data_IF_806686080322
#
_entry.id   IF_806686080322
#
_cell.length_a   1.000
_cell.length_b   1.000
_cell.length_c   1.000
_cell.angle_alpha   90.00
_cell.angle_beta   90.00
_cell.angle_gamma   90.00
#
_symmetry.space_group_name_H-M   'P 1'
#
loop_
_entity.id
_entity.type
_entity.pdbx_description
1 polymer ?
#
# COMPACT_ATOMS: atom_id res chain seq x y z
N UNK A 1 -33.44 15.00 5.41
CA UNK A 1 -33.36 13.44 5.70
C UNK A 1 -31.84 13.61 4.54
N UNK A 2 -31.30 13.04 4.58
CA UNK A 2 -30.47 12.61 4.00
C UNK A 2 -30.10 11.28 4.36
N UNK A 3 -30.35 10.81 2.93
CA UNK A 3 -31.00 8.66 2.91
C UNK A 3 -28.84 8.51 3.37
N UNK A 4 -28.84 7.93 3.64
CA UNK A 4 -27.34 7.13 4.08
C UNK A 4 -27.56 5.77 3.27
N UNK A 5 -26.90 6.32 2.03
CA UNK A 5 -27.48 4.94 1.16
C UNK A 5 -26.50 3.95 0.93
N UNK A 6 -26.57 2.61 1.82
CA UNK A 6 -25.44 1.64 1.61
C UNK A 6 -24.78 1.44 0.72
N UNK A 7 -23.22 1.83 1.05
CA UNK A 7 -22.05 1.49 0.38
C UNK A 7 -21.11 0.75 1.14
N UNK A 8 -21.85 -0.77 1.72
CA UNK A 8 -21.64 -1.84 2.05
C UNK A 8 -20.58 -2.51 0.88
N UNK A 9 -18.81 -1.95 0.83
CA UNK A 9 -18.14 -2.74 0.53
C UNK A 9 -17.93 -3.04 -1.14
N UNK A 10 -17.75 -2.34 -1.78
CA UNK A 10 -17.05 -2.48 -3.40
C UNK A 10 -15.06 -2.66 -2.63
N UNK A 11 -15.45 -3.87 -1.66
CA UNK A 11 -13.59 -4.43 -1.63
C UNK A 11 -12.63 -4.43 -2.93
N UNK A 12 -11.57 -3.60 -3.21
CA UNK A 12 -10.83 -3.63 -4.50
C UNK A 12 -9.84 -4.79 -4.57
N UNK A 13 -9.50 -5.51 -5.58
CA UNK A 13 -8.36 -6.70 -5.37
C UNK A 13 -7.43 -5.90 -4.81
N UNK A 14 -6.63 -4.61 -4.69
CA UNK A 14 -5.67 -4.47 -3.48
C UNK A 14 -6.19 -4.42 -1.87
N UNK A 15 -7.03 -4.06 -1.83
CA UNK A 15 -8.34 -4.45 -0.13
C UNK A 15 -7.94 -5.69 -0.03
N UNK A 16 -8.32 -6.96 -0.64
CA UNK A 16 -8.03 -7.97 -0.51
C UNK A 16 -6.83 -8.60 -0.48
N UNK A 17 -6.02 -8.11 -1.52
CA UNK A 17 -4.95 -8.88 -1.10
C UNK A 17 -3.80 -8.25 -0.50
N UNK A 18 -3.85 -6.84 0.30
CA UNK A 18 -3.70 -5.92 1.45
C UNK A 18 -4.28 -7.12 2.99
N UNK A 19 -5.21 -7.29 2.22
CA UNK A 19 -5.60 -8.00 3.84
C UNK A 19 -5.02 -9.62 3.95
N UNK A 20 -5.13 -10.63 2.85
CA UNK A 20 -4.40 -11.55 2.76
C UNK A 20 -3.06 -11.09 3.02
N UNK A 21 -2.31 -10.39 2.42
CA UNK A 21 -0.76 -10.59 3.26
C UNK A 21 -0.88 -9.51 4.17
N UNK A 22 -1.48 -8.93 5.40
CA UNK A 22 -1.26 -9.08 6.26
C UNK A 22 -2.02 -9.95 7.35
N UNK A 23 -3.34 -10.56 7.19
CA UNK A 23 -3.29 -11.87 7.37
C UNK A 23 -2.03 -13.03 7.76
N UNK A 24 -1.13 -12.76 6.66
CA UNK A 24 0.00 -13.49 6.59
C UNK A 24 1.06 -12.77 7.22
N UNK A 25 0.90 -11.52 7.87
CA UNK A 25 1.56 -10.67 8.25
C UNK A 25 2.51 -11.28 9.35
N UNK A 26 2.46 -12.39 10.02
CA UNK A 26 3.28 -13.14 10.87
C UNK A 26 4.52 -14.12 9.93
N UNK A 27 3.98 -14.39 8.74
CA UNK A 27 4.74 -14.80 7.67
C UNK A 27 5.53 -13.56 7.11
N UNK A 28 4.90 -12.79 6.52
CA UNK A 28 5.53 -11.73 6.57
C UNK A 28 6.77 -11.30 7.25
N UNK A 29 6.69 -11.26 8.88
CA UNK A 29 7.76 -10.44 9.80
C UNK A 29 8.38 -11.53 9.73
N UNK A 30 8.32 -13.20 9.90
CA UNK A 30 9.07 -14.11 10.02
C UNK A 30 10.56 -13.86 8.27
N UNK A 31 9.85 -13.28 7.50
CA UNK A 31 10.71 -13.01 6.21
C UNK A 31 11.47 -11.92 6.31
N UNK A 32 11.11 -10.73 6.38
CA UNK A 32 11.16 -9.25 6.13
C UNK A 32 10.91 -8.95 5.09
N UNK A 33 9.97 -9.43 4.95
CA UNK A 33 9.27 -8.81 3.46
C UNK A 33 7.80 -8.05 3.74
N UNK A 34 8.02 -7.33 4.39
CA UNK A 34 6.46 -6.08 4.57
C UNK A 34 6.52 -5.19 3.71
N UNK A 35 7.51 -4.73 2.86
CA UNK A 35 7.41 -3.62 2.11
C UNK A 35 6.12 -3.90 1.24
N UNK A 36 6.13 -5.36 0.24
CA UNK A 36 5.22 -5.23 -0.22
C UNK A 36 3.28 -5.60 0.22
N UNK A 37 3.38 -5.87 1.72
CA UNK A 37 2.40 -5.40 2.25
C UNK A 37 1.73 -4.03 2.54
N UNK A 38 2.89 -3.15 2.74
CA UNK A 38 2.48 -2.08 2.80
C UNK A 38 2.42 -1.57 1.51
N UNK A 39 3.19 -1.65 0.40
CA UNK A 39 2.83 -1.47 -1.28
C UNK A 39 1.60 -1.60 -1.16
N UNK A 40 1.04 -3.22 -1.04
CA UNK A 40 -0.45 -3.24 -1.41
C UNK A 40 -1.53 -2.66 -0.58
N UNK A 41 -1.33 -2.18 0.59
CA UNK A 41 -2.41 -1.18 1.30
C UNK A 41 -2.10 0.08 1.28
N UNK A 42 -1.34 0.91 0.54
CA UNK A 42 -1.42 1.84 -0.09
C UNK A 42 -1.85 1.81 -1.25
N UNK A 43 -1.27 1.09 -2.25
CA UNK A 43 -2.73 0.96 -3.41
C UNK A 43 -4.21 0.67 -3.30
N UNK A 44 -4.39 0.12 -2.22
CA UNK A 44 -5.84 -0.22 -1.71
C UNK A 44 -6.24 1.42 -0.89
N UNK A 45 -5.87 1.67 -0.04
CA UNK A 45 -5.75 3.28 0.01
C UNK A 45 -5.89 4.62 -0.91
N UNK A 46 -5.36 4.40 -1.89
CA UNK A 46 -5.37 5.50 -2.92
C UNK A 46 -6.87 4.87 -3.85
N UNK A 47 -7.09 3.85 -4.41
CA UNK A 47 -8.62 3.30 -4.51
C UNK A 47 -9.40 4.23 -4.32
N UNK A 48 -9.42 3.24 -2.69
CA UNK A 48 -10.70 4.29 -1.88
C UNK A 48 -10.65 5.55 -1.68
N UNK A 49 -9.29 6.33 -1.62
CA UNK A 49 -9.47 7.47 -1.98
C UNK A 49 -9.64 8.17 -3.17
N UNK A 50 -9.84 7.20 -3.94
CA UNK A 50 -10.28 7.91 -5.46
C UNK A 50 -11.51 7.52 -5.98
N UNK A 51 -11.87 6.67 -4.69
CA UNK A 51 -13.62 6.31 -5.44
C UNK A 51 -13.23 4.92 -6.39
N UNK A 52 -12.33 4.57 -6.99
CA UNK A 52 -12.50 3.67 -7.82
C UNK A 52 -11.69 2.10 -7.57
N UNK A 53 -12.43 1.14 -8.01
CA UNK A 53 -12.24 -0.09 -7.85
C UNK A 53 -11.10 -1.06 -7.92
N UNK A 54 -10.72 -0.29 -9.04
CA UNK A 54 -9.18 -0.42 -9.87
C UNK A 54 -8.07 0.85 -9.84
N UNK A 55 -7.07 -0.25 -9.29
CA UNK A 55 -6.01 1.23 -9.68
C UNK A 55 -5.76 1.50 -10.91
N UNK A 56 -5.46 2.92 -10.97
CA UNK A 56 -5.46 3.65 -12.08
C UNK A 56 -3.81 3.74 -12.74
N UNK A 57 -3.86 3.50 -13.91
CA UNK A 57 -1.96 3.08 -14.46
C UNK A 57 -1.10 4.10 -13.55
N UNK A 58 -1.38 5.22 -13.32
CA UNK A 58 -0.28 6.16 -12.73
C UNK A 58 -0.37 5.81 -11.13
N UNK A 59 -0.46 5.13 -10.56
CA UNK A 59 -0.45 4.51 -9.76
C UNK A 59 0.00 3.01 -9.70
N UNK A 60 0.69 2.53 -10.80
CA UNK A 60 1.36 1.24 -10.97
C UNK A 60 2.65 1.65 -10.64
N UNK A 61 3.01 2.07 -9.64
CA UNK A 61 4.73 2.35 -9.00
C UNK A 61 5.20 0.93 -8.23
N UNK A 62 5.89 1.00 -7.65
CA UNK A 62 6.25 0.78 -6.10
C UNK A 62 7.53 1.76 -5.30
N UNK A 63 6.95 2.91 -5.84
CA UNK A 63 7.77 3.96 -4.90
C UNK A 63 6.54 3.95 -3.79
N UNK A 64 6.77 3.60 -2.38
CA UNK A 64 5.86 4.13 -0.92
C UNK A 64 5.83 5.79 -0.70
N UNK A 65 6.37 6.24 -1.14
CA UNK A 65 6.10 7.96 -1.22
C UNK A 65 5.21 8.70 -1.85
N UNK A 66 5.19 8.04 -3.18
CA UNK A 66 4.68 8.12 -4.21
C UNK A 66 2.98 7.57 -3.50
N UNK A 67 2.88 6.84 -3.69
CA UNK A 67 1.89 6.26 -3.16
C UNK A 67 1.20 6.35 -1.68
N UNK A 68 1.80 6.90 -0.63
CA UNK A 68 1.38 7.34 0.38
C UNK A 68 0.91 8.95 0.02
N UNK A 69 1.26 9.92 -0.97
CA UNK A 69 0.69 11.17 -1.06
C UNK A 69 -0.03 10.99 -1.71
N UNK A 70 -0.05 10.01 -2.47
CA UNK A 70 -1.57 9.83 -3.91
C UNK A 70 -2.76 9.34 -2.90
N UNK A 71 -2.42 8.23 -1.55
CA UNK A 71 -3.63 8.30 -0.65
C UNK A 71 -4.16 9.16 0.16
N UNK A 72 -3.58 10.31 0.38
CA UNK A 72 -3.66 11.35 0.84
C UNK A 72 -3.32 11.32 2.38
N UNK A 73 -2.47 10.10 2.84
CA UNK A 73 -2.23 9.83 4.10
C UNK A 73 -0.56 10.65 4.62
N UNK A 74 -0.16 11.58 3.39
CA UNK A 74 1.36 11.69 4.22
C UNK A 74 1.14 12.59 5.40
N UNK A 75 0.27 13.71 5.36
CA UNK A 75 0.24 14.88 6.48
C UNK A 75 -0.16 13.75 7.83
N UNK A 76 -0.92 12.85 7.87
CA UNK A 76 -1.73 12.47 8.61
C UNK A 76 -0.18 11.18 9.56
N UNK A 77 -0.03 10.57 8.50
CA UNK A 77 1.27 10.06 9.09
C UNK A 77 2.51 11.37 9.55
N UNK A 78 2.53 11.96 8.89
CA UNK A 78 4.25 12.65 9.30
C UNK A 78 3.35 13.31 10.88
N UNK A 79 2.20 13.41 11.07
CA UNK A 79 1.61 13.62 12.60
C UNK A 79 1.90 12.35 13.24
N UNK A 80 1.72 11.28 13.29
CA UNK A 80 2.52 10.72 13.72
C UNK A 80 4.26 10.22 13.65
N UNK A 81 5.43 10.88 14.79
CA UNK A 81 6.57 10.53 14.76
C UNK A 81 7.21 9.18 14.43
N UNK A 82 6.52 7.92 15.30
CA UNK A 82 7.08 7.14 15.57
C UNK A 82 6.52 6.12 14.37
N UNK A 83 5.20 6.24 14.02
CA UNK A 83 4.80 5.45 12.40
C UNK A 83 5.73 6.07 11.13
N UNK A 84 5.89 7.36 11.36
CA UNK A 84 6.76 8.10 10.17
C UNK A 84 8.17 7.71 9.90
N UNK A 85 8.94 7.53 11.45
CA UNK A 85 10.01 6.73 11.31
C UNK A 85 10.42 5.63 10.97
N UNK A 86 9.30 4.64 11.11
CA UNK A 86 8.93 2.95 10.84
C UNK A 86 8.91 2.95 9.20
N UNK A 87 7.98 3.71 8.86
CA UNK A 87 7.72 3.93 7.45
C UNK A 87 8.87 4.64 6.76
N UNK A 88 9.87 5.37 7.03
CA UNK A 88 10.77 5.86 6.53
C UNK A 88 12.08 4.18 6.40
N UNK A 89 12.11 3.85 7.48
CA UNK A 89 13.25 2.51 7.23
C UNK A 89 12.49 1.57 6.60
N UNK A 90 10.94 1.43 6.13
CA UNK A 90 10.87 0.54 5.14
C UNK A 90 11.26 1.03 3.87
N UNK A 91 10.72 2.35 3.64
CA UNK A 91 10.82 2.80 2.24
C UNK A 91 12.49 2.75 1.65
N UNK A 92 13.30 3.02 2.79
CA UNK A 92 14.59 2.96 2.35
C UNK A 92 14.83 1.52 2.08
N UNK A 93 14.89 0.66 2.89
CA UNK A 93 15.00 -0.92 2.52
C UNK A 93 14.27 -1.09 1.09
N UNK A 94 12.98 -1.28 0.92
CA UNK A 94 12.04 -1.58 -0.12
C UNK A 94 13.00 -0.60 -1.54
N UNK A 95 13.57 0.47 -1.44
CA UNK A 95 13.63 0.78 -2.80
C UNK A 95 14.97 0.43 -2.97
N UNK A 96 16.19 0.13 -2.00
CA UNK A 96 17.34 -0.38 -2.11
C UNK A 96 17.03 -2.26 -2.75
N UNK A 97 15.63 -2.61 -2.20
CA UNK A 97 15.41 -4.22 -2.74
C UNK A 97 14.88 -4.23 -3.88
N UNK A 98 14.53 -2.68 -4.44
CA UNK A 98 14.04 -3.00 -5.79
C UNK A 98 15.02 -2.85 -6.68
N UNK A 99 16.15 -1.87 -6.43
CA UNK A 99 17.10 -1.73 -7.31
C UNK A 99 17.89 -2.44 -7.49
N UNK A 100 18.58 -3.47 -6.75
CA UNK A 100 19.19 -4.49 -6.60
C UNK A 100 18.75 -5.59 -6.88
N UNK A 101 17.05 -5.81 -6.88
CA UNK A 101 16.83 -7.06 -7.34
C UNK A 101 16.07 -7.99 -8.56
N UNK A 102 16.73 -6.45 -9.33
CA UNK A 102 17.08 -6.98 -11.13
C UNK A 102 16.57 -7.83 -11.52
N UNK A 103 15.08 -8.32 -11.30
CA UNK A 103 14.06 -9.10 -11.83
C UNK A 103 12.77 -8.79 -12.39
N UNK A 104 12.10 -8.37 -13.48
CA UNK A 104 11.04 -8.32 -13.72
C UNK A 104 10.07 -9.62 -12.73
N UNK A 105 9.53 -8.94 -11.99
CA UNK A 105 8.01 -9.63 -11.65
C UNK A 105 7.41 -9.65 -12.93
N UNK A 106 7.85 -10.88 -13.76
CA UNK A 106 6.65 -10.64 -15.39
C UNK A 106 7.57 -11.54 -16.42
N UNK A 107 8.63 -12.16 -15.97
CA UNK A 107 8.72 -12.97 -17.22
C UNK A 107 8.37 -14.75 -16.68
N UNK A 108 7.26 -15.21 -17.28
CA UNK A 108 7.43 -16.66 -17.40
C UNK A 108 7.20 -16.88 -19.02
#
# INVERSE_FOLDING_TARGET
>A
MVQRNRQRTKRTVYEQTSRRMLNDARFLLQHGRWHSAVECKLKASVCEYLGVNVLPPAFHTHELQALLRSAGLAEALQREPSLWACFRRIDVTWDVEIRYSGKPYGQY
#
